data_IF_878193958057
#
_entry.id   IF_878193958057
#
_cell.length_a   1.000
_cell.length_b   1.000
_cell.length_c   1.000
_cell.angle_alpha   90.00
_cell.angle_beta   90.00
_cell.angle_gamma   90.00
#
_symmetry.space_group_name_H-M   'P 1'
#
loop_
_entity.id
_entity.type
_entity.pdbx_description
1 polymer ?
#
# COMPACT_ATOMS: atom_id res chain seq x y z
N UNK A 1 16.49 32.58 -4.90
CA UNK A 1 15.10 31.39 -4.34
C UNK A 1 14.62 30.67 -6.00
N UNK A 2 14.02 31.75 -7.03
CA UNK A 2 13.48 31.43 -7.78
C UNK A 2 14.87 30.69 -8.72
N UNK A 3 16.03 30.45 -8.93
CA UNK A 3 17.00 29.40 -9.26
C UNK A 3 16.51 28.45 -9.14
N UNK A 4 16.68 27.76 -8.08
CA UNK A 4 16.12 26.54 -7.13
C UNK A 4 15.13 25.69 -7.80
N UNK A 5 13.80 26.66 -7.51
CA UNK A 5 12.80 26.40 -7.58
C UNK A 5 12.50 26.32 -9.60
N UNK A 6 13.56 27.00 -10.26
CA UNK A 6 13.21 26.77 -11.74
C UNK A 6 13.89 24.95 -11.46
N UNK A 7 14.55 25.31 -11.09
CA UNK A 7 15.37 24.22 -11.90
C UNK A 7 14.88 22.67 -11.02
N UNK A 8 14.10 22.81 -9.78
CA UNK A 8 13.05 21.72 -9.67
C UNK A 8 12.09 21.26 -10.40
N UNK A 9 11.35 22.68 -10.93
CA UNK A 9 10.47 22.42 -12.25
C UNK A 9 11.44 22.33 -13.50
N UNK A 10 12.23 22.43 -13.98
CA UNK A 10 13.03 21.66 -15.58
C UNK A 10 12.95 19.89 -15.18
N UNK A 11 12.88 19.51 -13.64
CA UNK A 11 13.58 18.19 -12.95
C UNK A 11 12.38 17.45 -13.56
N UNK A 12 10.91 17.93 -14.11
CA UNK A 12 10.08 16.96 -14.30
C UNK A 12 9.89 15.86 -13.15
N UNK A 13 10.03 15.99 -11.39
CA UNK A 13 9.61 15.54 -10.86
C UNK A 13 7.87 15.36 -10.36
N UNK A 14 7.33 14.36 -9.62
CA UNK A 14 6.06 14.10 -9.22
C UNK A 14 5.55 15.75 -8.71
N UNK A 15 4.49 15.97 -8.57
CA UNK A 15 3.95 17.19 -7.57
C UNK A 15 4.06 16.86 -6.07
N UNK A 16 3.87 15.21 -5.78
CA UNK A 16 4.34 14.99 -4.02
C UNK A 16 5.86 15.49 -4.03
N UNK A 17 7.43 15.81 -4.94
CA UNK A 17 8.00 15.89 -4.22
C UNK A 17 8.13 17.06 -4.36
N UNK A 18 7.38 18.53 -5.05
CA UNK A 18 7.38 19.87 -4.21
C UNK A 18 7.01 20.16 -3.59
N UNK A 19 5.46 19.44 -3.42
CA UNK A 19 4.85 19.60 -1.75
C UNK A 19 5.94 19.59 -0.86
N UNK A 20 6.68 18.26 -0.62
CA UNK A 20 7.60 18.32 0.36
C UNK A 20 8.69 19.13 0.26
N UNK A 21 9.02 19.08 -0.72
CA UNK A 21 10.32 20.50 -0.85
C UNK A 21 9.98 21.95 -0.58
N UNK A 22 8.67 22.66 -1.11
CA UNK A 22 8.32 23.25 -0.62
C UNK A 22 7.90 23.49 0.94
N UNK A 23 7.58 22.68 1.76
CA UNK A 23 7.27 22.24 3.09
C UNK A 23 8.46 22.51 3.74
N UNK A 24 9.45 21.89 3.48
CA UNK A 24 11.19 21.98 3.68
C UNK A 24 12.07 23.51 3.65
N UNK A 25 11.12 24.05 2.58
CA UNK A 25 12.01 25.35 2.61
C UNK A 25 10.90 26.72 3.34
N UNK A 26 10.03 26.55 3.73
CA UNK A 26 9.13 27.25 4.43
C UNK A 26 9.49 26.94 6.01
N UNK A 27 9.47 25.94 6.43
CA UNK A 27 10.36 25.71 7.78
C UNK A 27 11.71 26.05 7.86
N UNK A 28 12.81 25.94 7.10
CA UNK A 28 14.18 26.45 7.11
C UNK A 28 14.26 28.17 6.98
N UNK A 29 13.25 28.91 5.93
CA UNK A 29 12.85 30.38 6.58
C UNK A 29 12.25 30.34 7.10
N UNK A 30 11.13 30.05 7.84
CA UNK A 30 10.87 30.37 9.34
C UNK A 30 11.79 30.09 10.31
N UNK A 31 12.41 29.43 10.55
CA UNK A 31 13.51 29.31 11.66
C UNK A 31 14.47 30.49 11.60
N UNK A 32 15.12 30.63 10.03
CA UNK A 32 15.75 31.77 9.96
C UNK A 32 14.87 32.93 10.02
N UNK A 33 13.88 33.67 10.25
CA UNK A 33 13.36 34.44 10.67
C UNK A 33 13.03 34.83 12.01
N UNK A 34 13.02 33.43 12.66
CA UNK A 34 12.28 33.35 14.25
C UNK A 34 13.75 33.80 14.57
N UNK A 35 15.34 33.32 14.08
CA UNK A 35 16.54 33.13 14.69
C UNK A 35 17.22 34.72 14.26
N UNK A 36 16.34 35.75 13.65
CA UNK A 36 17.00 37.14 13.38
C UNK A 36 17.98 36.82 12.22
N UNK A 37 18.38 35.75 11.20
CA UNK A 37 19.25 35.71 10.29
C UNK A 37 18.70 36.75 8.76
N UNK A 38 17.57 36.78 9.07
CA UNK A 38 16.50 37.26 7.84
C UNK A 38 15.29 37.79 8.47
N UNK A 39 15.04 39.20 7.73
CA UNK A 39 14.00 39.87 7.61
C UNK A 39 12.33 39.60 7.40
N UNK A 40 12.66 38.84 6.22
CA UNK A 40 11.59 38.79 5.41
C UNK A 40 11.45 37.19 5.03
N UNK A 41 10.70 36.05 5.22
CA UNK A 41 10.21 34.80 4.46
C UNK A 41 9.97 34.95 3.35
N UNK A 42 10.86 34.42 2.55
CA UNK A 42 10.96 34.71 0.84
C UNK A 42 10.08 33.37 0.32
N UNK A 43 9.60 32.52 1.27
CA UNK A 43 8.60 31.37 1.09
C UNK A 43 6.98 32.22 1.12
N UNK A 44 6.96 33.60 1.77
CA UNK A 44 5.16 33.63 1.68
C UNK A 44 4.81 33.77 0.02
N UNK A 45 5.63 33.80 -0.47
CA UNK A 45 4.73 34.03 -1.89
C UNK A 45 4.98 32.63 -3.10
N UNK A 46 5.46 31.87 -2.42
CA UNK A 46 5.55 30.23 -2.95
C UNK A 46 4.30 30.09 -3.07
N UNK A 47 3.35 29.68 -4.31
CA UNK A 47 1.92 29.00 -4.82
C UNK A 47 2.13 27.99 -4.16
N UNK A 48 1.52 27.57 -3.92
CA UNK A 48 1.19 26.24 -2.87
C UNK A 48 0.97 25.04 -3.97
N UNK A 49 0.79 25.23 -5.51
CA UNK A 49 0.41 24.05 -6.55
C UNK A 49 1.18 24.39 -7.99
N UNK A 50 2.39 24.90 -7.68
CA UNK A 50 3.14 25.30 -8.76
C UNK A 50 4.29 24.17 -9.24
N UNK A 51 3.71 23.16 -9.79
CA UNK A 51 4.71 22.06 -10.94
C UNK A 51 4.34 20.79 -10.24
N UNK A 52 4.99 20.10 -10.98
CA UNK A 52 5.29 18.55 -11.04
C UNK A 52 4.17 17.99 -11.27
N UNK A 53 4.56 16.59 -12.09
CA UNK A 53 3.73 15.68 -12.72
C UNK A 53 2.89 15.32 -11.81
N UNK A 54 1.54 15.55 -12.42
CA UNK A 54 0.44 14.27 -11.28
C UNK A 54 0.74 13.13 -11.12
N UNK A 55 0.54 12.92 -9.77
CA UNK A 55 0.42 11.26 -9.30
C UNK A 55 -0.65 9.85 -10.05
N UNK A 56 0.16 9.58 -10.99
CA UNK A 56 -1.43 8.24 -11.29
C UNK A 56 -2.19 8.38 -9.73
N UNK A 57 -3.38 8.13 -10.35
CA UNK A 57 -3.97 7.62 -8.95
C UNK A 57 -4.24 6.25 -9.44
N UNK A 58 -3.88 5.22 -8.27
CA UNK A 58 -3.78 3.88 -7.91
C UNK A 58 -5.31 3.24 -8.26
N UNK A 59 -6.05 2.54 -9.01
CA UNK A 59 -7.44 2.16 -8.62
C UNK A 59 -7.40 0.91 -7.75
N UNK A 60 -8.41 0.84 -6.91
CA UNK A 60 -8.69 -0.95 -6.55
C UNK A 60 -8.25 -1.90 -7.80
N UNK A 61 -8.31 -2.53 -6.59
CA UNK A 61 -8.00 -4.35 -7.71
C UNK A 61 -9.52 -4.31 -7.99
N UNK A 62 -10.07 -4.50 -9.27
CA UNK A 62 -11.06 -5.41 -9.56
C UNK A 62 -10.90 -7.09 -9.05
N UNK A 63 -12.58 -7.74 -8.76
CA UNK A 63 -12.28 -8.92 -8.34
C UNK A 63 -11.90 -10.32 -9.25
N UNK A 64 -11.86 -10.03 -10.77
CA UNK A 64 -11.16 -10.67 -11.77
C UNK A 64 -9.79 -10.36 -11.38
N UNK A 65 -9.10 -9.18 -10.97
CA UNK A 65 -7.46 -9.00 -10.92
C UNK A 65 -7.27 -9.45 -9.49
N UNK A 66 -7.91 -9.69 -8.44
CA UNK A 66 -7.82 -10.04 -7.30
C UNK A 66 -7.95 -11.67 -7.34
N UNK A 67 -8.36 -12.67 -8.12
CA UNK A 67 -8.51 -13.79 -8.47
C UNK A 67 -6.96 -13.81 -9.28
N UNK A 68 -6.66 -13.41 -9.94
CA UNK A 68 -6.18 -13.49 -11.11
C UNK A 68 -4.22 -13.62 -10.39
N UNK A 69 -4.21 -12.47 -9.19
CA UNK A 69 -3.25 -12.61 -8.24
C UNK A 69 -3.10 -13.30 -7.75
N UNK A 70 -4.44 -13.54 -6.59
CA UNK A 70 -4.18 -14.61 -5.61
C UNK A 70 -3.78 -16.10 -6.15
N UNK A 71 -4.23 -16.65 -7.66
CA UNK A 71 -3.64 -18.16 -8.53
C UNK A 71 -2.43 -17.91 -8.71
N UNK A 72 -2.07 -16.94 -9.23
CA UNK A 72 -0.65 -16.43 -10.00
C UNK A 72 -0.23 -16.50 -8.65
N UNK A 73 0.03 -16.49 -7.47
CA UNK A 73 1.01 -16.83 -6.22
C UNK A 73 0.64 -17.10 -5.16
N UNK A 74 -0.35 -18.35 -5.30
CA UNK A 74 -1.06 -19.51 -4.69
C UNK A 74 0.58 -20.64 -4.23
N UNK A 75 0.72 -20.75 -2.91
CA UNK A 75 1.27 -21.60 -2.49
C UNK A 75 3.08 -20.78 -2.87
N UNK A 76 3.33 -19.27 -2.66
CA UNK A 76 4.70 -18.65 -2.69
C UNK A 76 4.66 -17.78 -1.60
N UNK A 77 6.11 -17.76 -1.20
CA UNK A 77 6.11 -16.81 0.07
C UNK A 77 5.14 -15.76 0.16
N UNK A 78 4.40 -14.44 -0.93
CA UNK A 78 4.14 -13.20 -0.85
C UNK A 78 2.47 -13.80 -0.87
N UNK A 79 2.00 -14.88 -0.91
CA UNK A 79 0.59 -15.00 -0.86
C UNK A 79 -0.23 -15.03 1.03
N UNK A 80 0.44 -15.07 2.12
CA UNK A 80 0.09 -15.04 3.43
C UNK A 80 0.09 -13.44 3.40
N UNK A 81 1.03 -12.78 2.99
CA UNK A 81 0.32 -11.13 2.96
C UNK A 81 -0.20 -10.23 2.24
N UNK A 82 -0.16 -10.90 1.29
CA UNK A 82 -1.37 -10.65 0.09
C UNK A 82 -2.21 -11.05 0.92
N UNK A 83 -2.97 -11.98 1.63
CA UNK A 83 -4.35 -12.18 1.85
C UNK A 83 -4.54 -11.38 2.77
N UNK A 84 -3.68 -10.78 3.66
CA UNK A 84 -3.49 -9.69 4.71
C UNK A 84 -3.83 -8.49 4.52
N UNK A 85 -3.71 -8.43 3.42
CA UNK A 85 -3.53 -6.86 2.71
C UNK A 85 -4.98 -6.59 1.86
N UNK A 86 -5.65 -7.61 1.25
CA UNK A 86 -6.85 -8.01 0.48
C UNK A 86 -8.24 -8.15 1.47
N UNK A 87 -7.88 -9.10 2.49
CA UNK A 87 -9.04 -9.00 3.43
C UNK A 87 -9.05 -8.79 4.73
N UNK A 88 -7.72 -7.89 5.68
CA UNK A 88 -7.83 -7.36 6.67
C UNK A 88 -7.14 -5.68 6.60
N UNK A 89 -6.87 -5.58 5.19
CA UNK A 89 -6.63 -4.18 5.04
C UNK A 89 -5.55 -3.48 5.88
N UNK A 90 -4.78 -4.70 6.22
CA UNK A 90 -3.41 -3.98 6.80
C UNK A 90 -2.45 -3.53 6.18
N UNK A 91 -1.74 -2.58 6.62
CA UNK A 91 -0.65 -1.45 6.40
C UNK A 91 0.46 -2.81 6.35
N UNK A 92 1.31 -1.84 5.15
CA UNK A 92 2.63 -2.98 5.02
C UNK A 92 3.58 -3.19 6.28
N UNK A 93 3.63 -2.33 6.74
CA UNK A 93 4.34 -2.30 7.65
C UNK A 93 3.45 -2.90 9.24
N UNK A 94 2.29 -2.91 9.25
CA UNK A 94 1.25 -3.55 10.17
C UNK A 94 1.29 -5.48 10.12
N UNK A 95 0.99 -5.80 8.71
CA UNK A 95 1.69 -7.33 8.18
C UNK A 95 2.98 -7.53 8.76
N UNK A 96 3.87 -7.29 8.28
CA UNK A 96 5.59 -6.88 8.27
C UNK A 96 5.83 -7.06 10.21
N UNK A 97 4.80 -6.15 10.95
CA UNK A 97 4.80 -6.54 12.13
C UNK A 97 4.00 -7.32 12.94
N UNK A 98 3.36 -8.08 12.21
CA UNK A 98 2.57 -8.92 13.25
C UNK A 98 2.92 -10.60 13.39
N UNK A 99 2.60 -10.52 14.25
CA UNK A 99 2.71 -11.87 15.39
C UNK A 99 1.73 -12.64 15.72
N UNK A 100 1.91 -13.93 16.00
CA UNK A 100 1.11 -14.82 16.11
C UNK A 100 0.43 -15.17 17.36
N UNK A 101 0.62 -14.20 18.54
CA UNK A 101 0.45 -13.97 19.47
C UNK A 101 -0.84 -12.78 19.81
N UNK A 102 -0.71 -12.23 18.36
CA UNK A 102 -2.00 -11.21 18.46
C UNK A 102 -3.14 -11.61 17.18
N UNK A 103 -2.69 -12.87 16.95
CA UNK A 103 -4.09 -13.49 16.16
C UNK A 103 -4.56 -14.84 16.68
N UNK A 104 -6.28 -14.48 16.72
CA UNK A 104 -6.62 -15.14 17.59
C UNK A 104 -7.85 -16.42 16.64
N UNK A 105 -7.02 -17.75 16.25
CA UNK A 105 -7.95 -18.65 15.11
C UNK A 105 -8.62 -19.02 15.83
N UNK A 106 -8.75 -19.61 17.03
CA UNK A 106 -9.85 -20.43 17.78
C UNK A 106 -10.49 -20.62 19.18
N UNK A 107 -11.33 -18.78 18.54
CA UNK A 107 -12.51 -18.46 19.10
C UNK A 107 -13.92 -18.52 18.15
N UNK A 108 -14.60 -18.19 18.98
CA UNK A 108 -16.84 -18.17 18.31
C UNK A 108 -16.55 -16.75 16.95
N UNK A 109 -15.39 -15.96 17.43
CA UNK A 109 -15.38 -14.54 16.45
C UNK A 109 -13.90 -14.51 15.75
N UNK A 110 -13.28 -15.20 14.72
CA UNK A 110 -11.78 -15.16 14.82
C UNK A 110 -11.58 -13.76 14.79
N UNK A 111 -10.60 -13.04 15.00
CA UNK A 111 -9.80 -11.86 14.69
C UNK A 111 -8.32 -11.62 14.55
N UNK A 112 -7.86 -10.74 14.19
CA UNK A 112 -6.40 -10.84 14.98
C UNK A 112 -6.32 -8.54 15.13
N UNK A 113 -5.16 -8.55 16.20
CA UNK A 113 -5.18 -7.42 16.72
C UNK A 113 -3.63 -6.74 15.93
N UNK A 114 -4.12 -5.23 15.47
CA UNK A 114 -2.80 -4.46 15.45
C UNK A 114 -2.56 -3.82 16.54
N UNK A 115 -1.21 -4.20 17.04
CA UNK A 115 -0.47 -3.52 17.82
C UNK A 115 1.00 -3.33 17.69
N UNK A 116 1.64 -3.81 16.96
CA UNK A 116 2.64 -3.32 16.76
C UNK A 116 3.16 -3.07 15.10
N UNK A 117 3.86 -2.43 15.08
CA UNK A 117 4.71 -1.90 13.03
C UNK A 117 6.29 -2.18 12.85
N UNK A 118 6.31 -2.70 11.61
CA UNK A 118 7.66 -3.32 11.41
C UNK A 118 8.04 -1.78 10.92
N UNK A 119 9.31 -1.36 10.96
CA UNK A 119 9.73 -0.07 10.41
C UNK A 119 11.51 -0.85 10.08
N UNK A 120 12.50 0.03 9.22
CA UNK A 120 13.68 -0.17 9.57
C UNK A 120 15.03 0.78 9.58
N UNK A 121 15.78 0.40 10.18
CA UNK A 121 17.00 1.16 9.71
C UNK A 121 18.16 1.07 9.83
N UNK A 122 18.55 1.25 8.87
CA UNK A 122 19.59 0.76 7.90
C UNK A 122 19.18 -0.70 6.95
N UNK A 123 18.77 -1.06 7.08
CA UNK A 123 17.69 -1.93 6.38
C UNK A 123 17.49 -3.01 7.02
N UNK A 124 17.96 -2.78 8.06
CA UNK A 124 17.77 -4.05 9.95
C UNK A 124 15.90 -3.66 10.38
N UNK A 125 15.29 -4.72 10.33
CA UNK A 125 14.29 -4.94 10.94
C UNK A 125 13.82 -4.39 12.57
N UNK A 126 13.08 -3.11 12.28
CA UNK A 126 12.46 -2.53 13.73
C UNK A 126 11.30 -2.92 14.07
N UNK A 127 10.97 -3.16 14.94
CA UNK A 127 9.40 -4.03 15.83
C UNK A 127 8.80 -2.51 16.46
N UNK A 128 8.37 -1.56 16.43
CA UNK A 128 7.35 -0.98 16.78
C UNK A 128 6.48 -1.17 17.40
N UNK A 129 6.58 -1.09 19.32
CA UNK A 129 5.04 -1.44 20.02
C UNK A 129 4.42 -0.42 20.47
N UNK A 130 4.89 0.35 20.04
CA UNK A 130 4.31 1.94 20.50
C UNK A 130 3.53 2.22 18.95
N UNK A 131 2.56 2.44 18.54
CA UNK A 131 1.89 2.92 17.17
C UNK A 131 1.91 4.22 16.83
N UNK A 132 2.03 4.58 16.10
CA UNK A 132 1.71 6.33 15.88
C UNK A 132 0.60 7.21 16.25
N UNK A 133 -0.61 6.14 16.03
CA UNK A 133 -1.62 7.03 16.83
C UNK A 133 -2.70 5.81 17.52
N UNK A 134 -3.51 6.01 18.50
CA UNK A 134 -4.67 5.63 19.19
C UNK A 134 -5.55 4.60 17.83
N UNK A 135 -5.53 5.59 16.57
CA UNK A 135 -6.85 4.68 15.91
C UNK A 135 -6.03 3.59 14.94
N UNK A 136 -4.50 3.46 15.16
CA UNK A 136 -3.84 2.06 14.59
C UNK A 136 -4.18 1.04 15.12
N UNK A 137 -4.34 0.80 16.75
CA UNK A 137 -4.64 -0.20 17.86
C UNK A 137 -6.15 -0.55 17.48
N UNK A 138 -6.40 -2.07 17.10
CA UNK A 138 -7.86 -2.20 16.60
C UNK A 138 -7.98 -3.78 16.55
N UNK A 139 -9.15 -4.20 16.49
CA UNK A 139 -9.73 -5.65 16.22
C UNK A 139 -9.91 -5.48 15.01
N UNK A 140 -9.16 -6.16 13.62
CA UNK A 140 -10.01 -7.06 12.87
C UNK A 140 -10.38 -8.17 12.55
N UNK A 141 -11.86 -8.60 12.20
CA UNK A 141 -12.16 -9.74 12.33
C UNK A 141 -11.72 -10.43 11.11
N UNK A 142 -12.06 -11.93 11.13
CA UNK A 142 -11.22 -12.91 10.14
C UNK A 142 -12.35 -13.30 9.57
N UNK A 143 -12.64 -12.76 7.61
CA UNK A 143 -13.44 -13.92 7.16
C UNK A 143 -12.58 -15.22 6.64
N UNK A 144 -13.46 -15.99 6.30
CA UNK A 144 -13.47 -17.75 6.61
C UNK A 144 -12.14 -17.58 5.58
N UNK A 145 -12.11 -17.11 4.15
CA UNK A 145 -11.44 -17.47 3.55
C UNK A 145 -9.51 -17.35 3.97
N UNK A 146 -10.06 -16.02 4.69
CA UNK A 146 -8.34 -15.24 5.13
C UNK A 146 -7.99 -16.57 6.85
N UNK A 147 -8.97 -16.61 7.24
CA UNK A 147 -8.78 -17.81 8.56
C UNK A 147 -8.34 -18.88 7.92
N UNK A 148 -8.61 -19.48 7.37
CA UNK A 148 -8.41 -20.58 6.49
C UNK A 148 -6.61 -20.42 5.83
N UNK A 149 -6.65 -19.44 5.41
CA UNK A 149 -5.24 -19.61 4.94
C UNK A 149 -4.16 -18.74 6.01
N UNK A 150 -4.79 -18.43 7.36
CA UNK A 150 -3.81 -18.39 8.57
C UNK A 150 -3.80 -19.57 9.68
N UNK A 151 -4.68 -20.11 9.24
CA UNK A 151 -4.55 -21.72 9.80
C UNK A 151 -3.81 -22.65 9.85
N UNK A 152 -3.90 -22.83 7.75
CA UNK A 152 -2.85 -23.31 7.03
C UNK A 152 -0.98 -22.76 7.73
N UNK A 153 -1.03 -21.31 7.53
CA UNK A 153 0.48 -20.47 7.70
C UNK A 153 0.72 -21.25 9.42
N UNK A 154 -0.02 -21.41 9.63
CA UNK A 154 0.28 -21.56 11.68
C UNK A 154 0.78 -23.09 11.58
N UNK A 155 0.00 -24.05 10.94
CA UNK A 155 0.70 -25.22 11.28
C UNK A 155 2.19 -25.42 10.90
N UNK A 156 2.73 -25.09 10.22
CA UNK A 156 3.79 -24.75 9.46
C UNK A 156 4.80 -23.73 9.94
N UNK A 157 4.37 -22.99 10.15
CA UNK A 157 5.22 -21.35 11.23
C UNK A 157 5.94 -21.66 12.72
N UNK A 158 7.22 -21.74 12.38
CA UNK A 158 8.53 -22.02 13.37
C UNK A 158 8.60 -20.75 14.28
N UNK A 159 7.78 -19.58 13.60
CA UNK A 159 8.49 -18.35 14.07
C UNK A 159 7.21 -17.50 15.16
N UNK A 160 7.51 -16.54 15.74
CA UNK A 160 6.63 -15.25 16.01
C UNK A 160 6.02 -14.79 15.63
N UNK A 161 6.08 -14.62 13.84
CA UNK A 161 5.77 -13.70 13.22
C UNK A 161 5.39 -14.33 11.62
N UNK A 162 3.97 -13.80 11.95
CA UNK A 162 3.38 -14.20 10.31
C UNK A 162 4.16 -14.33 9.32
N UNK A 163 4.53 -13.35 8.94
CA UNK A 163 5.29 -13.08 8.12
C UNK A 163 6.70 -12.66 8.04
N UNK A 164 7.49 -14.60 8.19
CA UNK A 164 9.09 -14.09 8.37
C UNK A 164 10.37 -14.48 7.72
N UNK A 165 11.58 -14.35 7.54
CA UNK A 165 12.53 -14.95 7.07
C UNK A 165 12.78 -16.38 7.55
N UNK A 166 13.79 -17.01 6.99
CA UNK A 166 14.13 -18.56 7.11
C UNK A 166 14.40 -18.72 8.24
N UNK A 167 15.12 -17.60 8.78
CA UNK A 167 15.47 -17.90 10.11
C UNK A 167 14.47 -17.62 11.43
N UNK A 168 12.89 -17.21 10.84
CA UNK A 168 11.93 -17.35 12.37
C UNK A 168 12.12 -15.40 12.56
N UNK A 169 13.11 -15.08 11.84
CA UNK A 169 13.27 -13.69 11.99
C UNK A 169 12.18 -12.29 11.00
N UNK A 170 11.55 -11.09 11.47
CA UNK A 170 10.85 -10.18 10.72
C UNK A 170 11.46 -10.33 9.53
N UNK A 171 11.34 -9.55 8.42
CA UNK A 171 12.14 -9.40 7.06
C UNK A 171 12.75 -7.88 7.27
N UNK A 172 14.14 -8.17 6.98
CA UNK A 172 14.87 -6.68 6.16
C UNK A 172 14.08 -6.26 5.32
N UNK A 173 14.37 -4.72 4.99
CA UNK A 173 13.77 -4.01 3.59
C UNK A 173 14.27 -5.05 2.29
N UNK A 174 15.18 -5.28 1.81
CA UNK A 174 16.10 -6.34 0.95
C UNK A 174 14.92 -7.67 0.94
N UNK A 175 14.96 -8.01 1.55
CA UNK A 175 14.25 -9.40 2.34
C UNK A 175 12.34 -9.29 1.74
N UNK A 176 11.86 -8.08 2.48
CA UNK A 176 10.41 -7.26 1.89
C UNK A 176 10.89 -7.64 -0.14
N UNK A 177 11.25 -6.16 -0.17
CA UNK A 177 11.94 -6.76 -1.46
C UNK A 177 11.60 -8.06 -2.56
N UNK A 178 12.47 -8.57 -2.56
CA UNK A 178 12.63 -9.80 -2.76
C UNK A 178 11.38 -10.65 -2.77
N UNK A 179 10.16 -10.67 -1.22
CA UNK A 179 9.20 -11.06 -1.29
C UNK A 179 8.38 -10.69 -2.25
N UNK A 180 8.25 -9.26 -2.90
CA UNK A 180 7.28 -8.62 -3.60
C UNK A 180 7.97 -8.78 -4.90
N UNK A 181 8.92 -9.30 -5.54
CA UNK A 181 9.40 -9.54 -6.50
C UNK A 181 9.12 -11.06 -6.94
N UNK A 182 8.37 -11.74 -6.67
CA UNK A 182 7.26 -12.87 -6.79
C UNK A 182 6.34 -12.52 -7.55
N UNK A 183 5.62 -11.35 -7.51
CA UNK A 183 4.34 -10.59 -7.98
C UNK A 183 4.85 -10.16 -9.35
N UNK A 184 5.77 -9.54 -8.85
CA UNK A 184 6.86 -8.01 -10.20
C UNK A 184 6.97 -8.92 -11.22
N UNK A 185 7.64 -10.50 -11.23
CA UNK A 185 7.81 -10.81 -12.30
C UNK A 185 7.18 -11.57 -13.22
N UNK A 186 5.93 -11.27 -12.33
CA UNK A 186 4.69 -12.31 -13.18
C UNK A 186 3.81 -11.15 -13.95
N UNK A 187 4.31 -9.67 -13.49
CA UNK A 187 3.54 -8.55 -14.55
C UNK A 187 4.23 -8.79 -16.23
N UNK A 188 3.08 -8.65 -16.60
CA UNK A 188 3.54 -7.92 -18.18
C UNK A 188 4.29 -6.69 -18.50
N UNK A 189 5.03 -5.91 -17.09
CA UNK A 189 5.51 -4.98 -17.22
C UNK A 189 6.93 -4.76 -18.38
N UNK A 190 6.92 -4.11 -18.95
CA UNK A 190 8.44 -3.88 -19.55
C UNK A 190 9.17 -3.73 -18.41
N UNK A 191 10.54 -4.27 -18.60
CA UNK A 191 11.74 -4.54 -17.46
C UNK A 191 13.34 -4.42 -18.26
N UNK A 192 14.10 -3.44 -17.36
CA UNK A 192 15.28 -3.21 -17.97
C UNK A 192 16.55 -3.87 -17.23
N UNK A 193 17.44 -4.87 -17.60
CA UNK A 193 18.53 -5.42 -16.35
C UNK A 193 19.45 -5.38 -17.29
N UNK A 194 21.18 -4.88 -16.65
CA UNK A 194 22.47 -4.93 -16.36
C UNK A 194 22.86 -5.65 -16.31
N UNK A 195 23.62 -6.28 -17.92
CA UNK A 195 24.55 -7.85 -17.68
C UNK A 195 25.73 -7.13 -17.75
N UNK A 196 27.26 -7.55 -17.93
CA UNK A 196 28.97 -7.37 -17.94
C UNK A 196 28.75 -8.46 -19.02
N UNK A 197 28.95 -7.85 -20.67
CA UNK A 197 29.22 -8.74 -21.56
C UNK A 197 30.45 -7.89 -22.32
N UNK A 198 31.67 -8.96 -22.49
CA UNK A 198 33.15 -8.69 -22.65
C UNK A 198 33.68 -7.11 -21.83
N UNK A 199 33.59 -7.13 -20.75
CA UNK A 199 33.57 -6.05 -20.02
C UNK A 199 33.03 -4.62 -19.93
N UNK A 200 31.85 -4.60 -20.46
CA UNK A 200 30.88 -3.67 -20.94
C UNK A 200 29.75 -4.12 -20.20
N UNK A 201 29.12 -3.13 -19.65
CA UNK A 201 27.84 -2.94 -19.14
C UNK A 201 26.87 -2.91 -20.12
N UNK A 202 26.40 -3.83 -20.65
CA UNK A 202 25.09 -4.02 -21.32
C UNK A 202 23.23 -3.81 -21.09
N UNK A 203 22.60 -2.92 -21.76
CA UNK A 203 21.15 -2.96 -20.92
C UNK A 203 20.49 -4.35 -21.62
N UNK A 204 19.85 -4.35 -21.08
CA UNK A 204 18.86 -5.80 -21.35
C UNK A 204 17.91 -5.24 -20.87
N UNK A 205 16.53 -5.63 -22.37
CA UNK A 205 14.96 -5.10 -22.21
C UNK A 205 14.23 -6.80 -22.29
N UNK A 206 13.51 -6.81 -21.14
CA UNK A 206 12.86 -7.62 -21.31
C UNK A 206 11.22 -7.24 -21.61
N UNK A 207 10.42 -8.07 -22.64
CA UNK A 207 9.05 -7.51 -22.98
C UNK A 207 8.28 -8.99 -22.46
N UNK A 208 7.90 -8.85 -21.71
CA UNK A 208 7.00 -9.91 -20.93
C UNK A 208 5.66 -10.15 -21.80
N UNK A 209 5.53 -11.18 -22.33
CA UNK A 209 4.02 -10.91 -23.09
C UNK A 209 3.32 -12.12 -22.00
N UNK A 210 1.68 -11.65 -22.27
CA UNK A 210 1.02 -12.70 -21.22
C UNK A 210 0.84 -14.34 -21.51
N UNK A 211 0.56 -14.93 -20.72
CA UNK A 211 1.03 -16.76 -20.60
C UNK A 211 2.29 -17.22 -20.98
N UNK A 212 3.24 -16.70 -20.93
CA UNK A 212 4.41 -17.11 -21.61
C UNK A 212 5.27 -17.21 -20.81
N UNK A 213 6.20 -18.01 -20.23
CA UNK A 213 7.24 -18.82 -19.40
C UNK A 213 8.34 -17.30 -19.89
N UNK A 214 8.86 -17.30 -18.52
CA UNK A 214 10.19 -16.45 -18.29
C UNK A 214 11.39 -16.70 -18.73
N UNK A 215 12.01 -16.13 -19.89
CA UNK A 215 12.86 -17.01 -20.64
C UNK A 215 14.42 -17.39 -19.78
N UNK A 216 14.26 -16.64 -18.46
CA UNK A 216 15.60 -16.65 -17.44
C UNK A 216 15.06 -17.69 -16.16
N UNK A 217 13.49 -17.81 -16.19
CA UNK A 217 13.30 -18.90 -15.04
C UNK A 217 11.62 -19.67 -15.73
N UNK A 218 12.08 -20.72 -15.85
CA UNK A 218 10.89 -21.63 -16.41
C UNK A 218 9.64 -21.66 -15.68
N UNK A 219 9.93 -21.36 -14.13
CA UNK A 219 8.64 -21.81 -13.10
C UNK A 219 8.08 -20.19 -12.69
N UNK A 220 8.60 -19.14 -13.63
CA UNK A 220 7.91 -18.10 -13.86
C UNK A 220 6.88 -17.81 -15.37
N UNK A 221 5.19 -17.53 -14.78
CA UNK A 221 5.07 -17.41 -16.29
C UNK A 221 4.12 -16.02 -16.15
N UNK A 222 3.92 -15.44 -16.93
CA UNK A 222 3.70 -14.05 -16.83
C UNK A 222 2.22 -14.10 -16.61
N UNK A 223 1.22 -13.85 -15.99
CA UNK A 223 -0.05 -14.28 -15.62
C UNK A 223 -0.56 -12.72 -15.08
N UNK A 224 -0.06 -11.98 -14.83
CA UNK A 224 -0.34 -10.03 -14.39
C UNK A 224 -0.52 -8.95 -15.64
N UNK A 225 -1.37 -8.79 -16.19
CA UNK A 225 -1.32 -8.06 -16.54
C UNK A 225 -1.61 -6.16 -15.97
N UNK A 226 -1.30 -6.46 -14.89
CA UNK A 226 -1.67 -5.31 -14.16
C UNK A 226 -0.48 -4.83 -13.11
N UNK A 227 -0.35 -3.86 -12.73
CA UNK A 227 0.58 -3.91 -11.55
C UNK A 227 -0.06 -3.69 -10.30
N UNK A 228 0.45 -4.37 -9.04
CA UNK A 228 0.09 -4.37 -7.67
C UNK A 228 1.02 -3.69 -6.94
N UNK A 229 0.33 -2.88 -5.66
CA UNK A 229 1.69 -2.61 -4.64
C UNK A 229 0.59 -3.38 -3.36
N UNK A 230 1.73 -2.93 -2.40
CA UNK A 230 1.20 -3.27 -0.81
C UNK A 230 -0.16 -2.22 -0.11
N UNK A 231 0.10 -1.21 -0.82
CA UNK A 231 -0.55 -0.26 -0.41
C UNK A 231 -2.10 -0.03 -1.45
N UNK A 232 -2.02 -0.92 -2.21
CA UNK A 232 -3.13 -0.80 -3.24
C UNK A 232 -4.19 -2.14 -2.71
N UNK A 233 -3.61 -3.17 -2.11
CA UNK A 233 -4.50 -4.05 -1.34
C UNK A 233 -5.72 -3.72 -0.07
N UNK A 234 -4.80 -2.74 0.56
CA UNK A 234 -5.56 -2.40 1.42
C UNK A 234 -6.39 -1.08 0.83
N UNK A 235 -6.26 -0.54 -0.51
CA UNK A 235 -7.10 0.23 -1.00
C UNK A 235 -8.58 -0.55 -1.27
N UNK A 236 -7.92 -1.46 -1.93
CA UNK A 236 -8.96 -2.70 -2.53
C UNK A 236 -10.21 -3.22 -1.50
N UNK A 237 -9.64 -3.42 -0.32
CA UNK A 237 -10.33 -3.69 0.95
C UNK A 237 -11.31 -2.54 1.20
N UNK A 238 -11.02 -1.45 1.55
CA UNK A 238 -11.71 -0.34 1.86
C UNK A 238 -12.53 0.20 1.15
N UNK A 239 -12.21 -0.36 -0.41
CA UNK A 239 -13.42 -0.08 -1.33
C UNK A 239 -14.47 -0.97 -1.25
N UNK A 240 -14.46 -2.13 -0.95
CA UNK A 240 -14.98 -3.53 -0.96
C UNK A 240 -15.90 -3.63 -0.16
N UNK A 241 -15.71 -2.86 1.13
CA UNK A 241 -16.24 -2.59 2.50
C UNK A 241 -17.29 -1.34 2.04
N UNK A 242 -17.38 -0.32 1.60
CA UNK A 242 -17.70 0.98 1.08
C UNK A 242 -18.70 0.30 -0.28
N UNK A 243 -18.11 -0.63 -1.14
CA UNK A 243 -19.41 -0.90 -1.72
C UNK A 243 -20.34 -2.30 -1.06
N UNK A 244 -19.71 -3.00 -0.02
CA UNK A 244 -21.12 -3.80 0.64
C UNK A 244 -21.95 -2.59 1.48
N UNK A 245 -21.90 -1.33 1.64
CA UNK A 245 -22.36 -0.25 2.13
C UNK A 245 -22.24 -0.46 3.72
N UNK A 246 -20.93 -0.79 4.66
CA UNK A 246 -20.38 -0.55 5.38
C UNK A 246 -20.44 0.66 6.26
N UNK A 247 -20.81 1.13 7.33
CA UNK A 247 -20.84 2.52 7.57
C UNK A 247 -19.85 3.41 7.67
N UNK A 248 -19.34 4.54 7.71
CA UNK A 248 -18.04 5.31 7.55
C UNK A 248 -17.23 5.10 8.56
N UNK A 249 -17.64 4.79 9.92
CA UNK A 249 -17.36 4.78 10.98
C UNK A 249 -16.69 3.64 11.53
N UNK A 250 -17.04 2.29 11.10
CA UNK A 250 -16.58 1.03 10.66
C UNK A 250 -15.60 0.84 10.44
N UNK A 251 -15.89 1.38 8.73
CA UNK A 251 -14.69 1.51 7.81
C UNK A 251 -13.67 2.43 8.40
N UNK A 252 -13.75 3.44 9.28
CA UNK A 252 -12.26 4.14 9.62
C UNK A 252 -12.11 3.49 10.36
N UNK A 253 -12.69 2.35 12.02
CA UNK A 253 -12.04 2.18 12.58
C UNK A 253 -11.63 0.87 11.99
N UNK A 254 -11.68 -0.06 11.30
CA UNK A 254 -10.79 -1.33 10.34
C UNK A 254 -9.58 -0.89 9.62
N UNK A 255 -10.55 0.10 9.23
CA UNK A 255 -8.88 0.45 8.70
C UNK A 255 -7.59 1.22 9.18
N UNK A 256 -7.70 1.63 10.62
CA UNK A 256 -7.30 2.18 11.30
C UNK A 256 -6.93 3.55 11.25
N UNK A 257 -8.26 4.12 9.99
CA UNK A 257 -7.60 5.94 9.88
C UNK A 257 -7.74 7.13 10.90
N UNK A 258 -6.89 7.48 11.07
CA UNK A 258 -6.72 8.25 12.39
C UNK A 258 -7.89 9.59 12.13
N UNK A 259 -7.58 10.20 10.81
CA UNK A 259 -9.01 11.34 10.39
C UNK A 259 -9.90 10.68 9.62
N UNK A 260 -11.29 10.86 10.23
CA UNK A 260 -12.43 10.72 9.19
C UNK A 260 -12.59 11.05 7.82
N UNK A 261 -11.63 12.47 7.31
CA UNK A 261 -11.30 12.77 6.11
C UNK A 261 -10.72 11.45 5.18
N UNK A 262 -10.11 11.28 5.49
CA UNK A 262 -9.57 10.07 4.91
C UNK A 262 -10.53 9.32 4.50
N UNK A 263 -11.53 8.58 5.03
CA UNK A 263 -12.08 7.67 4.88
C UNK A 263 -13.05 8.27 4.12
N UNK A 264 -13.71 9.46 4.24
CA UNK A 264 -14.76 10.19 3.47
C UNK A 264 -14.71 10.40 2.12
N UNK A 265 -13.08 10.76 1.65
CA UNK A 265 -12.63 11.05 0.47
C UNK A 265 -12.65 10.05 -0.23
N UNK A 266 -12.51 8.99 0.39
CA UNK A 266 -12.50 7.67 -0.81
C UNK A 266 -14.15 7.34 -0.72
N UNK A 267 -14.84 7.17 0.15
CA UNK A 267 -16.65 7.41 0.01
C UNK A 267 -17.10 7.79 -1.18
N UNK A 268 -16.54 9.17 -0.89
CA UNK A 268 -16.70 10.41 -1.96
C UNK A 268 -16.35 9.78 -3.55
N UNK A 269 -14.97 9.38 -3.35
CA UNK A 269 -14.86 8.60 -4.95
C UNK A 269 -15.49 7.25 -5.07
N UNK A 270 -15.54 6.29 -4.46
CA UNK A 270 -16.70 5.36 -4.59
C UNK A 270 -17.61 5.53 -4.56
N UNK A 271 -18.72 6.19 -4.20
CA UNK A 271 -19.84 6.27 -4.48
C UNK A 271 -20.56 7.26 -5.79
N UNK A 272 -19.64 8.53 -5.69
CA UNK A 272 -20.21 9.76 -6.35
C UNK A 272 -19.97 8.97 -7.87
N UNK A 273 -18.94 8.26 -8.16
CA UNK A 273 -18.32 7.92 -9.16
C UNK A 273 -19.25 7.20 -10.42
N UNK A 274 -20.80 6.66 -9.67
CA UNK A 274 -21.85 5.70 -10.00
C UNK A 274 -23.01 6.62 -9.96
N UNK A 275 -23.33 7.57 -11.04
CA UNK A 275 -24.65 8.09 -10.90
C UNK A 275 -26.01 7.00 -11.00
N UNK A 276 -25.95 6.12 -11.21
CA UNK A 276 -27.15 5.19 -11.73
C UNK A 276 -26.79 4.79 -9.98
N UNK A 277 -26.52 4.62 -8.77
CA UNK A 277 -26.97 4.36 -7.68
C UNK A 277 -27.17 5.77 -6.91
N UNK A 278 -26.74 6.88 -7.19
CA UNK A 278 -27.29 7.44 -6.64
C UNK A 278 -28.56 8.01 -7.10
N UNK A 279 -29.27 7.65 -8.19
CA UNK A 279 -30.43 7.71 -8.78
C UNK A 279 -31.50 6.88 -7.96
N UNK A 280 -30.66 5.60 -7.70
CA UNK A 280 -31.58 4.23 -7.26
C UNK A 280 -31.76 4.96 -5.75
N UNK A 281 -30.56 5.23 -4.69
CA UNK A 281 -30.67 6.11 -3.51
C UNK A 281 -31.98 7.30 -3.72
N UNK A 282 -31.89 8.14 -4.72
CA UNK A 282 -32.70 9.05 -4.64
C UNK A 282 -34.52 9.23 -4.84
N UNK A 283 -34.53 7.66 -5.66
CA UNK A 283 -35.80 7.48 -5.70
C UNK A 283 -36.45 6.75 -4.49
N UNK A 284 -35.59 6.24 -3.84
CA UNK A 284 -35.70 5.17 -2.48
C UNK A 284 -36.26 6.17 -1.44
N UNK A 285 -35.21 7.49 -1.15
CA UNK A 285 -35.76 8.12 -0.19
C UNK A 285 -37.01 8.90 -0.48
N UNK A 286 -37.50 9.33 -1.62
CA UNK A 286 -38.01 10.18 -1.95
C UNK A 286 -39.60 9.29 -1.96
N UNK A 287 -39.92 8.01 -2.54
CA UNK A 287 -40.27 7.46 -2.82
C UNK A 287 -42.26 7.16 -2.10
N UNK A 288 -41.58 7.73 -0.43
CA UNK A 288 -42.94 7.58 0.52
C UNK A 288 -43.37 9.42 0.51
N UNK A 289 -43.09 9.84 -0.34
CA UNK A 289 -43.61 11.51 -0.62
C UNK A 289 -44.39 11.43 -1.91
N UNK A 290 -45.45 10.13 -2.03
CA UNK A 290 -46.57 10.06 -3.38
C UNK A 290 -47.34 9.44 -2.45
#
# INVERSE_FOLDING_TARGET
MTFAWHCLAASKKSASVYKSVSVIYKCIFTAAMESKIIDENPTIYLKKNVGGIPQKERLPLTDEQVDKLLDAIYGLPPYVFVMLGLYAGLRREEILGLQWDSVYLDCEAPYLTVRRAWHTEHNRPVILTELKTKAAHRNVPLPDNLLECLKEAKKTSTSDYVVANRDGDPLSYTQFKRLWQYIVTRTTKERCYYRYEDGKRVKHTVKPVLGQKAAHNGNVVYSLDFEVTPHQLRHTYITNLIHASVDPKTVQYLAGHESSKITMDIYAKVKYNRPEQLAGVLEDAFASWD
#
